data_IF_118726521380
#
_entry.id   IF_118726521380
#
_cell.length_a   1.000
_cell.length_b   1.000
_cell.length_c   1.000
_cell.angle_alpha   90.00
_cell.angle_beta   90.00
_cell.angle_gamma   90.00
#
_symmetry.space_group_name_H-M   'P 1'
#
loop_
_entity.id
_entity.type
_entity.pdbx_description
1 polymer ?
#
# COMPACT_ATOMS: atom_id res chain seq x y z
N UNK A 1 -8.39 -10.93 -16.72
CA UNK A 1 -7.95 -9.45 -16.13
C UNK A 1 -6.64 -9.52 -15.48
N UNK A 2 -5.62 -8.50 -16.13
CA UNK A 2 -4.79 -8.00 -15.10
C UNK A 2 -5.37 -6.90 -13.92
N UNK A 3 -5.23 -7.71 -13.08
CA UNK A 3 -5.58 -6.81 -11.70
C UNK A 3 -4.13 -6.06 -10.77
N UNK A 4 -3.96 -4.89 -10.63
CA UNK A 4 -3.24 -4.08 -9.36
C UNK A 4 -4.05 -4.16 -8.54
N UNK A 5 -3.48 -4.09 -7.05
CA UNK A 5 -3.58 -4.36 -5.98
C UNK A 5 -2.12 -3.28 -5.49
N UNK A 6 -2.82 -2.03 -4.59
CA UNK A 6 -1.84 -1.00 -3.89
C UNK A 6 -2.09 -0.79 -2.49
N UNK A 7 -1.11 -1.87 -1.75
CA UNK A 7 -1.45 -1.72 -0.24
C UNK A 7 0.43 -2.01 0.49
N UNK A 8 -0.13 -0.86 1.34
CA UNK A 8 0.98 -0.75 2.18
C UNK A 8 0.94 -0.82 3.49
N UNK A 9 1.56 -2.08 4.23
CA UNK A 9 1.65 -1.85 5.17
C UNK A 9 0.86 -2.87 5.94
N UNK A 10 0.04 -3.76 5.23
CA UNK A 10 -0.02 -5.08 5.67
C UNK A 10 0.79 -5.91 5.54
N UNK A 11 0.53 -7.29 6.45
CA UNK A 11 0.99 -8.33 6.98
C UNK A 11 1.16 -9.28 5.48
N UNK A 12 2.82 -9.86 4.97
CA UNK A 12 3.34 -10.39 3.67
C UNK A 12 2.59 -11.86 4.01
N UNK A 13 2.53 -12.81 3.12
CA UNK A 13 2.48 -14.26 3.40
C UNK A 13 3.84 -14.96 3.51
N UNK A 14 4.89 -14.77 4.37
CA UNK A 14 5.87 -15.72 4.91
C UNK A 14 5.71 -16.95 5.75
N UNK A 15 5.14 -17.61 5.04
CA UNK A 15 4.45 -18.62 5.57
C UNK A 15 4.31 -19.25 6.77
N UNK A 16 4.23 -18.37 7.84
CA UNK A 16 3.67 -18.32 9.25
C UNK A 16 2.12 -18.14 8.84
N UNK A 17 2.11 -18.56 10.45
CA UNK A 17 0.30 -18.89 10.54
C UNK A 17 -0.08 -17.49 10.82
N UNK A 18 0.24 -16.56 9.74
CA UNK A 18 -0.69 -15.57 9.95
C UNK A 18 -2.17 -14.85 9.83
N UNK A 19 -2.78 -14.03 10.55
CA UNK A 19 -3.65 -13.92 9.72
C UNK A 19 -3.89 -12.96 8.64
N UNK A 20 -4.86 -13.38 7.86
CA UNK A 20 -4.54 -13.11 6.38
C UNK A 20 -5.40 -11.28 6.68
N UNK A 21 -4.97 -10.25 5.93
CA UNK A 21 -5.42 -8.89 6.02
C UNK A 21 -6.16 -9.23 4.35
N UNK A 22 -6.76 -7.73 4.89
CA UNK A 22 -8.05 -7.50 3.06
C UNK A 22 -7.15 -7.47 2.22
N UNK A 23 -5.95 -7.38 2.15
CA UNK A 23 -5.66 -7.03 0.39
C UNK A 23 -4.97 -8.37 0.07
N UNK A 24 -4.77 -9.52 1.20
CA UNK A 24 -3.86 -10.40 0.74
C UNK A 24 -5.46 -11.15 0.37
N UNK A 25 -6.93 -11.33 1.36
CA UNK A 25 -7.50 -11.86 0.83
C UNK A 25 -8.39 -11.68 -0.25
N UNK A 26 -8.52 -9.92 -0.99
CA UNK A 26 -9.00 -9.78 -2.31
C UNK A 26 -7.65 -10.36 -2.91
N UNK A 27 -6.43 -10.37 -3.13
CA UNK A 27 -5.91 -10.75 -4.13
C UNK A 27 -5.99 -12.01 -4.02
N UNK A 28 -5.51 -13.16 -3.19
CA UNK A 28 -6.39 -14.25 -3.08
C UNK A 28 -7.68 -14.54 -4.06
N UNK A 29 -8.60 -13.97 -3.33
CA UNK A 29 -9.82 -14.41 -3.98
C UNK A 29 -10.24 -14.03 -5.50
N UNK A 30 -9.63 -13.00 -6.35
CA UNK A 30 -9.21 -12.56 -8.04
C UNK A 30 -8.18 -13.43 -8.22
N UNK A 31 -7.57 -14.33 -8.05
CA UNK A 31 -6.09 -15.21 -8.58
C UNK A 31 -7.25 -16.56 -8.34
N UNK A 32 -8.02 -16.79 -7.81
CA UNK A 32 -8.55 -18.19 -7.50
C UNK A 32 -9.79 -17.91 -8.74
N UNK A 33 -10.26 -16.89 -9.30
CA UNK A 33 -11.10 -16.16 -10.06
C UNK A 33 -10.30 -15.84 -11.11
N UNK A 34 -8.98 -16.83 -11.82
CA UNK A 34 -8.23 -16.60 -12.54
C UNK A 34 -7.68 -15.07 -13.20
N UNK A 35 -8.50 -14.15 -12.35
CA UNK A 35 -7.37 -12.86 -12.77
C UNK A 35 -5.85 -13.04 -12.82
N UNK A 36 -4.78 -12.16 -13.55
CA UNK A 36 -3.51 -11.77 -12.79
C UNK A 36 -3.51 -10.65 -12.60
N UNK A 37 -3.44 -11.20 -10.91
CA UNK A 37 -2.67 -10.19 -9.84
C UNK A 37 -1.74 -9.99 -9.35
N UNK A 38 -1.16 -8.32 -9.46
CA UNK A 38 -0.11 -8.12 -9.19
C UNK A 38 -0.55 -6.89 -7.45
N UNK A 39 0.21 -7.66 -6.38
CA UNK A 39 0.18 -6.27 -5.29
C UNK A 39 1.35 -5.85 -4.85
N UNK A 40 0.99 -4.39 -5.25
CA UNK A 40 2.04 -3.70 -4.63
C UNK A 40 2.51 -3.18 -3.72
N UNK A 41 3.28 -3.65 -2.69
CA UNK A 41 3.13 -3.24 -1.56
C UNK A 41 4.98 -2.72 -1.19
N UNK A 42 4.87 -2.75 0.46
CA UNK A 42 6.61 -2.49 0.94
C UNK A 42 7.04 -3.53 1.38
N UNK A 43 8.62 -3.65 1.45
CA UNK A 43 9.37 -4.89 1.78
C UNK A 43 9.61 -4.92 3.33
N UNK A 44 9.14 -3.89 4.16
CA UNK A 44 8.88 -3.45 5.63
C UNK A 44 7.68 -3.83 6.06
N UNK A 45 7.96 -4.74 7.12
CA UNK A 45 6.89 -5.64 8.12
C UNK A 45 5.94 -4.50 9.42
N UNK A 46 5.43 -3.29 8.83
CA UNK A 46 4.53 -2.37 9.58
C UNK A 46 4.34 -2.70 11.31
N UNK A 47 4.27 -3.85 11.41
CA UNK A 47 3.80 -4.96 13.06
C UNK A 47 4.97 -4.91 13.28
N UNK A 48 5.98 -5.35 13.04
CA UNK A 48 7.22 -5.78 13.65
C UNK A 48 8.75 -4.92 13.53
N UNK A 49 8.44 -3.89 12.68
CA UNK A 49 9.56 -2.76 12.44
C UNK A 49 10.58 -3.15 11.95
N UNK A 50 10.46 -4.60 10.70
CA UNK A 50 11.78 -5.10 10.59
C UNK A 50 11.66 -5.21 8.87
N UNK A 51 12.56 -5.91 8.05
CA UNK A 51 12.63 -5.75 7.12
C UNK A 51 12.10 -7.58 6.62
N UNK A 52 10.99 -7.64 5.84
CA UNK A 52 10.82 -9.25 5.02
C UNK A 52 12.27 -9.56 4.00
N UNK A 53 12.65 -8.66 3.64
CA UNK A 53 13.60 -8.50 2.63
C UNK A 53 14.77 -7.54 2.48
N UNK A 54 15.77 -7.68 2.50
CA UNK A 54 16.78 -6.98 2.30
C UNK A 54 17.28 -5.94 0.92
N UNK A 55 16.33 -6.30 -0.38
CA UNK A 55 16.37 -5.97 -1.63
C UNK A 55 14.58 -5.68 -1.91
N UNK A 56 14.45 -5.15 -2.91
CA UNK A 56 13.28 -4.88 -3.67
C UNK A 56 13.01 -6.56 -4.21
N UNK A 57 12.02 -7.10 -3.98
CA UNK A 57 11.92 -8.94 -4.13
C UNK A 57 10.61 -9.64 -4.95
N UNK A 58 10.46 -9.74 -6.00
CA UNK A 58 9.09 -10.24 -5.80
C UNK A 58 8.82 -11.39 -5.85
N UNK A 59 7.67 -12.08 -5.39
CA UNK A 59 7.24 -12.96 -4.73
C UNK A 59 6.33 -13.90 -6.04
N UNK A 60 5.82 -14.86 -6.92
CA UNK A 60 5.27 -15.82 -7.39
C UNK A 60 4.91 -16.44 -6.02
N UNK A 61 3.27 -16.39 -5.64
CA UNK A 61 2.88 -16.72 -4.49
C UNK A 61 1.77 -17.71 -5.28
N UNK A 62 1.22 -17.73 -6.65
CA UNK A 62 0.42 -18.77 -7.31
C UNK A 62 1.24 -18.24 -9.19
N UNK A 63 0.42 -19.41 -9.78
CA UNK A 63 0.50 -18.84 -10.84
C UNK A 63 -0.28 -17.60 -11.72
N UNK A 64 -0.94 -16.79 -10.37
CA UNK A 64 -2.00 -16.00 -10.99
C UNK A 64 -1.62 -14.59 -9.76
N UNK A 65 -0.81 -14.94 -8.92
CA UNK A 65 -0.65 -13.93 -7.95
C UNK A 65 0.78 -13.64 -7.40
N UNK A 66 0.98 -12.75 -7.81
CA UNK A 66 2.76 -12.10 -8.00
C UNK A 66 2.51 -10.96 -6.65
N UNK A 67 3.43 -10.77 -5.70
CA UNK A 67 3.52 -9.56 -5.03
C UNK A 67 4.74 -8.82 -5.42
N UNK A 68 5.24 -7.96 -5.57
CA UNK A 68 5.82 -6.79 -5.50
C UNK A 68 6.06 -5.79 -3.99
N UNK A 69 7.47 -6.43 -3.42
CA UNK A 69 7.77 -5.83 -2.24
C UNK A 69 9.14 -4.76 -2.53
N UNK A 70 8.64 -3.27 -2.79
CA UNK A 70 9.55 -2.48 -2.12
C UNK A 70 10.29 -1.89 -1.41
N UNK A 71 11.81 -2.05 -1.14
CA UNK A 71 12.15 -1.77 -0.09
C UNK A 71 12.55 -0.23 0.07
N UNK A 72 11.70 0.42 1.59
CA UNK A 72 12.01 2.04 1.76
C UNK A 72 13.20 2.44 2.66
N UNK A 73 12.85 3.16 3.77
CA UNK A 73 14.10 3.41 4.33
C UNK A 73 13.58 2.78 5.96
N UNK A 74 12.02 2.37 6.16
CA UNK A 74 11.65 1.56 7.42
C UNK A 74 11.70 2.74 8.31
N UNK A 75 10.76 3.00 9.48
CA UNK A 75 10.39 3.60 10.52
C UNK A 75 10.27 2.90 11.91
N UNK A 76 10.44 3.05 12.95
CA UNK A 76 10.49 2.69 14.22
C UNK A 76 9.38 2.69 14.79
N UNK A 77 8.46 3.85 14.41
CA UNK A 77 7.25 4.75 15.13
C UNK A 77 5.79 4.29 14.44
N UNK A 78 4.87 4.42 14.78
CA UNK A 78 3.58 4.91 13.92
C UNK A 78 3.27 6.02 13.45
N UNK A 79 3.67 7.09 14.37
CA UNK A 79 3.60 8.47 14.55
C UNK A 79 5.00 8.52 14.28
N UNK A 80 5.51 9.31 13.10
CA UNK A 80 6.98 9.75 12.68
C UNK A 80 7.16 10.21 11.66
N UNK A 81 7.78 11.37 11.51
CA UNK A 81 8.70 11.88 10.25
C UNK A 81 9.03 10.81 9.64
N UNK A 82 10.14 10.12 9.95
CA UNK A 82 10.69 9.03 9.24
C UNK A 82 9.70 8.02 8.39
N UNK A 83 8.27 7.91 8.92
CA UNK A 83 7.29 6.94 7.99
C UNK A 83 6.70 7.85 7.33
N UNK A 84 6.72 9.15 7.01
CA UNK A 84 6.26 10.10 6.33
C UNK A 84 7.04 10.13 5.13
N UNK A 85 8.89 10.09 5.44
CA UNK A 85 9.53 10.23 4.40
C UNK A 85 9.68 8.56 3.77
N UNK A 86 9.47 7.61 4.56
CA UNK A 86 9.30 6.09 3.56
C UNK A 86 8.65 6.38 3.05
N UNK A 87 7.32 6.60 3.02
CA UNK A 87 6.12 6.69 2.06
C UNK A 87 6.28 7.47 0.78
N UNK A 88 7.20 8.54 1.28
CA UNK A 88 7.54 9.63 0.36
C UNK A 88 8.85 8.79 -0.99
N UNK A 89 9.43 7.77 -0.44
CA UNK A 89 10.37 7.70 -0.88
C UNK A 89 10.11 6.16 -1.99
N UNK A 90 9.23 5.08 -1.17
CA UNK A 90 8.35 4.46 -1.70
C UNK A 90 7.33 5.05 -2.60
N UNK A 91 6.44 5.98 -2.77
CA UNK A 91 6.47 6.90 -3.64
C UNK A 91 6.82 7.01 -5.23
N UNK A 92 8.14 7.50 -4.64
CA UNK A 92 9.26 7.51 -5.99
C UNK A 92 9.80 6.77 -6.30
N UNK A 93 10.17 5.37 -5.82
CA UNK A 93 10.87 3.60 -6.19
C UNK A 93 9.58 3.46 -7.25
N UNK A 94 8.47 3.76 -6.82
CA UNK A 94 7.07 2.87 -7.41
C UNK A 94 7.30 4.05 -9.01
N UNK A 95 7.00 5.08 -8.99
CA UNK A 95 7.55 6.20 -9.87
C UNK A 95 8.21 5.57 -10.60
N UNK A 96 9.69 5.14 -10.68
CA UNK A 96 10.44 5.12 -11.59
C UNK A 96 10.16 3.11 -11.90
N UNK A 97 9.19 2.10 -11.55
CA UNK A 97 8.90 1.10 -12.29
C UNK A 97 8.15 0.84 -12.95
N UNK A 98 7.18 2.00 -12.73
CA UNK A 98 5.52 1.92 -13.62
C UNK A 98 5.72 2.17 -14.96
N UNK A 99 6.64 2.80 -15.56
CA UNK A 99 7.20 2.58 -17.20
C UNK A 99 7.29 1.75 -17.28
N UNK A 100 8.06 0.59 -16.67
CA UNK A 100 8.49 -0.29 -17.59
C UNK A 100 7.78 -1.94 -17.00
N UNK A 101 6.65 -1.47 -16.19
CA UNK A 101 5.52 -2.37 -15.39
C UNK A 101 4.84 -2.53 -17.07
N UNK A 102 4.16 -4.02 -17.11
CA UNK A 102 2.94 -4.62 -17.72
C UNK A 102 1.77 -4.11 -17.26
N UNK A 103 0.65 -3.04 -17.82
CA UNK A 103 -0.50 -2.18 -17.61
C UNK A 103 -1.45 -3.11 -17.61
N UNK A 104 -1.72 -2.70 -15.88
CA UNK A 104 -3.21 -3.77 -15.53
C UNK A 104 -4.55 -3.28 -15.91
N UNK A 105 -5.62 -4.20 -16.27
CA UNK A 105 -6.81 -3.80 -17.17
C UNK A 105 -7.59 -2.85 -15.67
N UNK A 106 -6.93 -2.99 -14.62
CA UNK A 106 -7.73 -1.95 -13.38
C UNK A 106 -6.94 -2.07 -12.51
N UNK A 107 -6.91 -1.15 -11.54
CA UNK A 107 -6.13 -0.68 -9.76
C UNK A 107 -7.19 -0.58 -8.92
N UNK A 108 -7.15 -1.59 -7.78
CA UNK A 108 -7.36 -1.24 -6.38
C UNK A 108 -6.40 -0.42 -5.50
N UNK A 109 -6.22 1.03 -5.33
CA UNK A 109 -5.66 1.34 -4.24
C UNK A 109 -6.06 1.45 -3.20
N UNK A 110 -5.67 1.26 -2.05
CA UNK A 110 -5.52 1.58 -0.35
C UNK A 110 -4.89 2.68 0.14
N UNK A 111 -6.09 3.58 0.84
CA UNK A 111 -5.49 4.25 1.46
C UNK A 111 -5.30 4.00 3.04
N UNK A 112 -4.08 4.72 4.33
CA UNK A 112 -3.88 5.81 4.00
C UNK A 112 -1.83 6.12 3.48
N UNK A 113 -1.66 5.26 2.88
CA UNK A 113 -0.27 5.97 2.21
C UNK A 113 -0.53 6.36 1.43
N UNK A 114 -1.15 7.92 1.52
CA UNK A 114 -1.42 8.83 0.54
C UNK A 114 -0.19 9.23 -0.48
N UNK A 115 0.83 9.25 -0.28
CA UNK A 115 2.15 9.69 -1.13
C UNK A 115 1.63 8.47 -2.41
N UNK A 116 1.72 6.96 -1.89
CA UNK A 116 1.99 6.30 -2.73
C UNK A 116 0.73 6.43 -3.73
N UNK A 117 -0.67 6.18 -3.27
CA UNK A 117 -2.05 6.13 -3.70
C UNK A 117 -2.05 7.31 -4.48
N UNK A 118 -2.16 8.50 -4.42
CA UNK A 118 -1.99 9.72 -5.24
C UNK A 118 -0.60 9.59 -6.39
N UNK A 119 0.47 8.30 -6.38
CA UNK A 119 1.26 8.19 -7.49
C UNK A 119 0.30 7.16 -8.36
N UNK A 120 -0.50 6.19 -8.03
CA UNK A 120 -0.87 5.35 -8.56
C UNK A 120 -1.57 5.65 -9.37
N UNK A 121 -2.69 6.74 -8.25
CA UNK A 121 -3.74 7.21 -9.36
C UNK A 121 -3.07 8.20 -10.40
N UNK A 122 -2.21 8.68 -10.13
CA UNK A 122 -1.17 9.80 -11.26
C UNK A 122 -1.24 8.94 -12.62
N UNK A 123 -0.71 8.03 -12.10
CA UNK A 123 -0.29 7.02 -13.47
C UNK A 123 -1.51 6.25 -13.71
N UNK A 124 -2.39 5.86 -13.26
CA UNK A 124 -3.76 5.56 -13.69
C UNK A 124 -4.55 6.81 -14.67
N UNK A 125 -4.61 7.62 -14.16
CA UNK A 125 -5.62 9.01 -15.21
C UNK A 125 -4.59 9.15 -16.23
N UNK A 126 -3.18 9.05 -16.34
CA UNK A 126 -2.17 9.25 -17.33
C UNK A 126 -2.02 8.28 -18.08
N UNK A 127 -2.35 7.12 -18.00
CA UNK A 127 -2.68 5.32 -18.66
C UNK A 127 -4.09 5.18 -19.41
N UNK A 128 -5.12 5.98 -18.58
CA UNK A 128 -6.79 5.73 -18.74
C UNK A 128 -6.76 4.20 -17.94
N UNK A 129 -6.56 4.25 -17.29
CA UNK A 129 -6.97 3.05 -16.68
C UNK A 129 -7.57 3.22 -15.21
N UNK A 130 -8.94 2.39 -15.38
CA UNK A 130 -9.97 2.56 -14.20
C UNK A 130 -9.16 2.11 -13.39
N UNK A 131 -9.50 2.49 -12.00
CA UNK A 131 -8.99 2.51 -10.55
C UNK A 131 -10.33 2.93 -9.87
N UNK A 132 -10.30 2.62 -8.59
CA UNK A 132 -10.91 2.33 -6.97
C UNK A 132 -9.80 2.90 -5.65
N UNK A 133 -10.76 3.57 -5.67
CA UNK A 133 -9.53 3.87 -3.82
C UNK A 133 -10.72 3.24 -3.43
N UNK A 134 -9.63 2.29 -2.23
CA UNK A 134 -10.08 1.80 -0.90
C UNK A 134 -9.83 2.35 0.58
N UNK A 135 -10.64 3.34 0.84
CA UNK A 135 -10.31 4.11 1.43
C UNK A 135 -11.39 3.46 3.15
N UNK A 136 -10.32 2.91 3.88
CA UNK A 136 -10.31 2.08 4.98
C UNK A 136 -10.63 2.95 6.26
N UNK A 137 -9.80 4.23 6.49
CA UNK A 137 -9.72 4.99 7.53
C UNK A 137 -10.28 6.37 7.37
N UNK A 138 -10.57 7.18 8.15
CA UNK A 138 -11.18 8.01 8.17
C UNK A 138 -10.30 9.10 8.06
N UNK A 139 -8.78 8.81 8.02
CA UNK A 139 -7.79 9.67 8.36
C UNK A 139 -7.96 10.69 7.25
N UNK A 140 -7.27 12.07 7.60
CA UNK A 140 -6.74 12.52 9.15
C UNK A 140 -8.09 12.56 10.11
N UNK A 141 -9.51 13.12 9.95
CA UNK A 141 -10.69 13.14 11.29
C UNK A 141 -10.65 12.03 11.95
N UNK A 142 -9.90 10.95 11.54
CA UNK A 142 -10.13 10.04 13.03
C UNK A 142 -8.64 9.94 13.92
N UNK A 143 -7.57 10.79 13.21
CA UNK A 143 -6.79 12.03 13.98
C UNK A 143 -7.05 13.18 14.75
N UNK A 144 -7.52 13.62 14.16
CA UNK A 144 -8.38 15.20 15.09
C UNK A 144 -9.20 14.50 16.26
N UNK A 145 -10.40 13.56 15.91
CA UNK A 145 -11.17 13.21 16.65
C UNK A 145 -10.34 12.67 18.13
N UNK A 146 -9.22 11.88 17.78
CA UNK A 146 -8.59 11.29 18.86
C UNK A 146 -7.62 12.15 19.22
N UNK A 147 -7.13 13.29 18.03
CA UNK A 147 -6.14 14.31 19.06
C UNK A 147 -6.43 14.58 20.34
N UNK A 148 -5.61 14.69 21.45
CA UNK A 148 -5.45 15.01 22.60
C UNK A 148 -6.13 16.29 23.06
N UNK A 149 -7.53 16.75 24.13
CA UNK A 149 -8.23 17.66 24.45
C UNK A 149 -7.34 19.21 24.23
N UNK A 150 -5.93 18.82 24.31
CA UNK A 150 -5.68 20.37 23.96
C UNK A 150 -6.01 21.20 22.48
N UNK A 151 -5.61 20.29 21.09
CA UNK A 151 -5.68 20.41 20.01
C UNK A 151 -7.57 21.03 19.33
N UNK A 152 -8.54 20.15 20.18
CA UNK A 152 -9.91 20.31 19.78
C UNK A 152 -10.13 22.37 20.70
N UNK A 153 -9.13 22.22 21.94
CA UNK A 153 -9.29 23.78 22.28
C UNK A 153 -9.01 25.14 21.21
N UNK A 154 -7.87 24.68 20.44
CA UNK A 154 -7.60 25.07 19.42
C UNK A 154 -8.22 25.25 18.25
N UNK A 155 -8.52 24.32 17.60
CA UNK A 155 -9.54 24.07 16.66
C UNK A 155 -10.91 24.59 16.21
N UNK A 156 -11.51 24.65 17.39
CA UNK A 156 -12.95 25.18 17.42
C UNK A 156 -13.01 26.94 17.54
N UNK A 157 -12.40 27.43 16.16
CA UNK A 157 -12.76 28.78 15.59
C UNK A 157 -12.88 28.78 13.96
N UNK A 158 -14.14 28.58 13.63
CA UNK A 158 -14.91 29.33 12.63
C UNK A 158 -15.98 28.81 12.46
#
# INVERSE_FOLDING_TARGET
MKVWVIKVGEQLPDGSNIRKMRALQLCEALADQGHQVTWWTSAFNHFQKSWYFDQDTVLSLSENFTVRAIRGIGYDRNFSLRRLIDHRVLSWRFARMLPDAELPDVMVIAIPAYDVAYRFAQFAVAKGIPYVIDARDKWPDSFVDNAVPFVRAFGGVA
#
